data_IF_724278157876
#
_entry.id   IF_724278157876
#
_cell.length_a   1.000
_cell.length_b   1.000
_cell.length_c   1.000
_cell.angle_alpha   90.00
_cell.angle_beta   90.00
_cell.angle_gamma   90.00
#
_symmetry.space_group_name_H-M   'P 1'
#
loop_
_entity.id
_entity.type
_entity.pdbx_description
1 polymer ?
#
# COMPACT_ATOMS: atom_id res chain seq x y z
N UNK A 1 69.92 -10.51 25.88
CA UNK A 1 69.06 -9.69 25.35
C UNK A 1 67.63 -9.77 24.02
N UNK A 2 66.58 -10.52 24.70
CA UNK A 2 65.62 -10.58 23.72
C UNK A 2 64.29 -9.40 23.57
N UNK A 3 64.79 -8.55 22.44
CA UNK A 3 63.24 -7.98 22.16
C UNK A 3 62.02 -8.69 22.33
N UNK A 4 61.05 -8.46 23.22
CA UNK A 4 59.54 -9.14 23.00
C UNK A 4 58.39 -7.69 22.29
N UNK A 5 58.35 -7.50 21.16
CA UNK A 5 57.41 -6.82 20.78
C UNK A 5 56.19 -7.35 21.08
N UNK A 6 55.18 -6.66 21.63
CA UNK A 6 53.96 -6.48 21.97
C UNK A 6 52.93 -5.69 20.36
N UNK A 7 52.23 -6.78 19.39
CA UNK A 7 51.34 -6.28 18.69
C UNK A 7 49.86 -6.20 19.48
N UNK A 8 49.57 -4.85 18.99
CA UNK A 8 47.97 -4.53 19.32
C UNK A 8 47.13 -4.91 18.63
N UNK A 9 45.88 -6.05 18.61
CA UNK A 9 45.20 -6.21 18.02
C UNK A 9 44.23 -5.02 17.58
N UNK A 10 43.67 -4.13 16.89
CA UNK A 10 42.60 -3.33 16.82
C UNK A 10 41.13 -4.63 16.59
N UNK A 11 40.32 -4.40 17.23
CA UNK A 11 38.94 -5.25 16.82
C UNK A 11 38.29 -4.06 15.97
N UNK A 12 38.59 -3.81 14.58
CA UNK A 12 37.20 -3.15 13.91
C UNK A 12 35.82 -3.40 14.37
N UNK A 13 35.00 -2.86 15.01
CA UNK A 13 33.78 -3.32 14.69
C UNK A 13 33.11 -2.51 13.92
N UNK A 14 32.82 -3.46 12.65
CA UNK A 14 31.74 -3.36 11.60
C UNK A 14 30.24 -3.20 12.33
N UNK A 15 29.86 -2.07 12.65
CA UNK A 15 28.77 -2.12 12.95
C UNK A 15 28.03 -1.46 11.69
N UNK A 16 27.58 -2.36 10.89
CA UNK A 16 26.75 -2.00 9.61
C UNK A 16 25.83 -1.22 10.10
N UNK A 17 25.76 -0.14 9.24
CA UNK A 17 24.43 0.80 9.40
C UNK A 17 23.40 0.27 8.49
N UNK A 18 22.87 -1.07 9.17
CA UNK A 18 21.49 -1.02 8.96
C UNK A 18 20.85 -0.05 8.79
N UNK A 19 20.20 0.04 6.99
CA UNK A 19 19.36 1.27 6.41
C UNK A 19 18.13 0.69 7.41
N UNK A 20 17.28 1.83 7.68
CA UNK A 20 16.66 2.77 8.88
C UNK A 20 15.12 2.19 7.98
N UNK A 21 15.62 0.71 7.65
CA UNK A 21 14.00 0.34 7.03
C UNK A 21 13.09 0.31 8.21
N UNK A 22 11.54 0.18 7.89
CA UNK A 22 10.10 0.00 8.73
C UNK A 22 9.94 -1.32 8.99
N UNK A 23 9.99 -1.29 10.22
CA UNK A 23 9.77 -3.15 10.50
C UNK A 23 8.23 -2.90 9.50
N UNK A 24 8.39 -5.19 9.52
CA UNK A 24 6.45 -5.28 9.58
C UNK A 24 5.45 -4.77 10.43
N UNK A 25 4.52 -4.72 10.06
CA UNK A 25 2.92 -5.07 10.91
C UNK A 25 3.23 -6.36 11.76
N UNK A 26 2.70 -6.13 13.35
CA UNK A 26 2.79 -7.20 13.90
C UNK A 26 0.97 -7.57 14.21
N UNK A 27 0.72 -8.49 14.58
CA UNK A 27 -0.54 -8.84 14.90
C UNK A 27 -1.13 -7.67 16.20
N UNK A 28 -2.10 -7.13 16.38
CA UNK A 28 -2.75 -6.70 17.15
C UNK A 28 -2.47 -4.92 17.01
N UNK A 29 -1.48 -4.47 15.48
CA UNK A 29 -1.48 -3.31 15.57
C UNK A 29 -2.41 -2.31 14.53
N UNK A 30 -2.65 -1.27 15.22
CA UNK A 30 -3.36 -0.25 14.41
C UNK A 30 -2.81 0.74 13.99
N UNK A 31 -2.47 0.79 12.17
CA UNK A 31 -1.55 1.60 11.77
C UNK A 31 -2.72 2.53 10.98
N UNK A 32 -2.36 3.82 11.80
CA UNK A 32 -3.00 4.63 10.68
C UNK A 32 -1.94 5.44 9.77
N UNK A 33 -2.60 5.82 8.63
CA UNK A 33 -2.07 6.39 7.14
C UNK A 33 -2.44 8.05 7.53
N UNK A 34 -1.48 8.82 8.44
CA UNK A 34 -2.01 10.18 8.03
C UNK A 34 -1.62 10.87 6.12
N UNK A 35 -1.96 11.55 5.99
CA UNK A 35 -1.85 11.98 4.41
C UNK A 35 -2.37 13.35 4.15
N UNK A 36 -2.17 13.57 3.06
CA UNK A 36 -3.31 14.65 2.36
C UNK A 36 -4.12 13.80 0.91
N UNK A 37 -4.48 14.41 0.11
CA UNK A 37 -5.27 13.81 -1.29
C UNK A 37 -5.06 11.86 -1.40
N UNK A 38 -4.02 12.14 -1.66
CA UNK A 38 -3.19 11.10 -2.13
C UNK A 38 -3.42 9.92 -1.58
N UNK A 39 -3.32 10.27 0.04
CA UNK A 39 -3.91 9.74 1.22
C UNK A 39 -5.35 9.19 1.82
N UNK A 40 -6.37 10.14 1.44
CA UNK A 40 -7.41 10.31 1.12
C UNK A 40 -7.95 9.54 0.15
N UNK A 41 -7.86 10.16 -1.10
CA UNK A 41 -8.56 9.34 -2.60
C UNK A 41 -7.49 8.02 -2.78
N UNK A 42 -6.44 7.58 -2.43
CA UNK A 42 -5.57 6.72 -2.16
C UNK A 42 -5.71 5.18 -1.88
N UNK A 43 -5.12 4.08 -2.95
CA UNK A 43 -5.02 2.69 -2.44
C UNK A 43 -3.83 2.07 -1.86
N UNK A 44 -3.02 2.87 -1.73
CA UNK A 44 -2.02 2.52 -1.58
C UNK A 44 -1.85 1.69 -0.01
N UNK A 45 -2.51 2.21 0.91
CA UNK A 45 -2.79 1.46 2.44
C UNK A 45 -3.45 0.01 2.24
N UNK A 46 -4.64 0.50 1.50
CA UNK A 46 -5.95 -0.86 1.29
C UNK A 46 -4.81 -2.15 0.69
N UNK A 47 -4.28 -1.48 -0.45
CA UNK A 47 -3.33 -2.79 -1.20
C UNK A 47 -2.08 -2.94 0.16
N UNK A 48 -1.75 -2.63 0.91
CA UNK A 48 -0.81 -3.03 1.94
C UNK A 48 -1.55 -3.77 2.96
N UNK A 49 -2.76 -3.22 2.93
CA UNK A 49 -3.33 -3.60 4.02
C UNK A 49 -3.70 -5.62 3.83
N UNK A 50 -4.39 -5.39 2.23
CA UNK A 50 -4.48 -6.64 1.78
C UNK A 50 -3.49 -7.74 1.53
N UNK A 51 -2.16 -7.38 1.17
CA UNK A 51 -1.22 -8.40 1.55
C UNK A 51 -1.10 -8.62 2.91
N UNK A 52 -1.20 -8.31 3.84
CA UNK A 52 -0.98 -8.58 5.55
C UNK A 52 -2.12 -9.67 5.17
N UNK A 53 -3.69 -9.72 5.19
CA UNK A 53 -4.41 -10.31 5.18
C UNK A 53 -4.37 -11.45 4.42
N UNK A 54 -3.81 -11.47 2.91
CA UNK A 54 -3.75 -12.72 2.42
C UNK A 54 -2.51 -12.93 3.05
N UNK A 55 -1.35 -12.81 2.73
CA UNK A 55 0.11 -13.43 3.04
C UNK A 55 0.58 -14.07 4.81
N UNK A 56 -0.55 -13.13 5.64
CA UNK A 56 -0.55 -13.48 7.05
C UNK A 56 -1.67 -13.74 7.31
N UNK A 57 -2.93 -14.17 7.25
CA UNK A 57 -4.05 -14.70 7.83
C UNK A 57 -4.17 -14.78 9.35
N UNK A 58 -2.80 -15.29 10.10
CA UNK A 58 -3.04 -15.39 11.48
C UNK A 58 -2.95 -14.00 12.24
N UNK A 59 -2.23 -12.76 11.31
CA UNK A 59 -2.53 -11.70 11.93
C UNK A 59 -3.18 -11.16 11.88
N UNK A 60 -4.26 -10.63 12.63
CA UNK A 60 -5.16 -9.59 12.81
C UNK A 60 -4.33 -7.73 13.03
N UNK A 61 -4.50 -7.52 12.12
CA UNK A 61 -4.38 -5.82 11.83
C UNK A 61 -5.46 -4.97 11.87
N UNK A 62 -5.29 -3.86 12.36
CA UNK A 62 -5.89 -2.82 11.74
C UNK A 62 -5.93 -1.56 11.44
N UNK A 63 -6.07 -0.81 9.71
CA UNK A 63 -5.64 0.09 8.95
C UNK A 63 -6.40 1.38 9.51
N UNK A 64 -6.25 2.55 9.15
CA UNK A 64 -6.78 3.33 8.95
C UNK A 64 -6.09 4.59 8.07
N UNK A 65 -7.02 4.77 7.01
CA UNK A 65 -6.95 6.01 6.28
C UNK A 65 -7.16 7.14 7.19
N UNK A 66 -5.79 8.25 7.66
CA UNK A 66 -6.20 9.62 7.76
C UNK A 66 -5.41 10.37 6.51
N UNK A 67 -6.12 10.51 5.68
CA UNK A 67 -5.34 11.44 4.49
C UNK A 67 -6.79 11.92 4.62
N UNK A 68 -6.62 13.74 4.54
CA UNK A 68 -7.75 14.82 4.03
C UNK A 68 -7.21 15.26 2.52
N UNK A 69 -7.94 15.63 1.95
CA UNK A 69 -7.60 16.22 0.50
C UNK A 69 -6.92 17.47 0.95
N UNK A 70 -6.40 17.99 0.42
CA UNK A 70 -5.69 19.74 0.87
C UNK A 70 -5.07 19.66 1.74
N UNK A 71 -4.44 18.60 2.61
CA UNK A 71 -3.87 19.12 3.78
C UNK A 71 -2.36 19.46 3.28
N UNK A 72 -2.00 20.27 3.92
CA UNK A 72 -0.24 20.78 4.32
C UNK A 72 -0.27 20.04 5.60
N UNK A 73 1.07 20.46 6.19
CA UNK A 73 1.36 19.55 7.19
C UNK A 73 1.10 20.25 8.70
N UNK A 74 0.55 21.90 8.56
CA UNK A 74 -0.72 22.59 9.03
C UNK A 74 -1.34 22.10 9.38
N UNK A 75 -2.55 21.50 8.33
CA UNK A 75 -3.97 20.71 8.93
C UNK A 75 -4.05 19.45 9.47
N UNK A 76 -2.67 18.91 9.09
CA UNK A 76 -2.13 17.64 9.23
C UNK A 76 -2.28 17.50 11.29
N UNK A 77 -1.28 18.56 11.80
CA UNK A 77 -1.18 19.27 13.42
C UNK A 77 -2.61 19.74 13.70
N UNK A 78 -3.27 20.29 13.15
CA UNK A 78 -4.97 20.60 13.64
C UNK A 78 -5.77 19.72 13.79
N UNK A 79 -5.57 18.50 13.42
CA UNK A 79 -6.34 17.26 13.41
C UNK A 79 -5.96 15.90 14.10
N UNK A 80 -4.66 16.16 14.39
CA UNK A 80 -4.00 15.06 15.16
C UNK A 80 -5.00 14.75 16.08
N UNK A 81 -5.25 16.07 17.32
CA UNK A 81 -6.65 15.38 18.58
C UNK A 81 -7.73 14.51 17.82
N UNK A 82 -8.20 15.05 16.94
CA UNK A 82 -9.88 15.10 16.50
C UNK A 82 -9.99 13.91 15.66
N UNK A 83 -8.72 13.39 14.64
CA UNK A 83 -8.70 12.46 13.65
C UNK A 83 -8.13 11.90 14.03
N UNK A 84 -6.97 11.78 14.06
CA UNK A 84 -5.59 10.69 14.15
C UNK A 84 -5.47 9.83 15.78
N UNK A 85 -5.57 10.85 16.76
CA UNK A 85 -5.16 9.90 17.94
C UNK A 85 -6.26 9.23 18.56
N UNK A 86 -7.41 9.67 18.22
CA UNK A 86 -8.85 8.92 18.59
C UNK A 86 -9.17 7.30 18.06
N UNK A 87 -8.05 7.32 16.79
CA UNK A 87 -7.96 5.88 16.41
C UNK A 87 -7.18 4.99 17.08
N UNK A 88 -6.53 5.39 18.38
CA UNK A 88 -5.60 4.87 19.40
C UNK A 88 -4.54 3.94 18.47
N UNK A 89 -3.76 4.59 17.34
CA UNK A 89 -2.77 3.91 16.87
C UNK A 89 -1.49 3.76 17.90
N UNK A 90 -1.01 2.42 17.31
CA UNK A 90 0.33 2.52 17.66
C UNK A 90 1.48 2.41 16.90
N UNK A 91 0.85 2.19 15.61
CA UNK A 91 1.91 2.57 14.54
C UNK A 91 1.40 3.64 13.92
N UNK A 92 1.85 4.94 13.37
CA UNK A 92 1.78 6.07 12.76
C UNK A 92 2.67 6.46 11.17
N UNK A 93 1.89 6.32 10.13
CA UNK A 93 2.72 5.99 9.22
C UNK A 93 1.92 7.63 8.64
N UNK A 94 3.31 8.77 8.30
CA UNK A 94 3.05 10.05 8.07
C UNK A 94 3.58 10.43 7.02
N UNK A 95 3.08 11.07 5.96
CA UNK A 95 3.60 11.47 4.97
C UNK A 95 3.10 13.31 4.69
N UNK A 96 3.60 14.07 3.92
CA UNK A 96 3.51 15.89 4.13
C UNK A 96 4.74 15.58 2.33
N UNK A 97 4.14 16.72 2.23
CA UNK A 97 4.75 17.82 1.33
C UNK A 97 4.28 17.98 0.11
N UNK A 98 3.50 17.64 -0.46
CA UNK A 98 2.62 17.45 -1.95
C UNK A 98 1.95 19.12 -2.26
N UNK A 99 1.14 18.92 -1.05
CA UNK A 99 0.29 20.45 -0.94
C UNK A 99 1.21 21.46 -0.24
N UNK A 100 2.18 21.12 0.36
CA UNK A 100 3.51 22.42 1.09
C UNK A 100 4.43 22.81 0.18
N UNK A 101 4.84 22.23 -1.15
CA UNK A 101 5.32 22.58 -2.12
C UNK A 101 4.59 23.65 -2.83
N UNK A 102 3.58 24.07 -2.57
CA UNK A 102 2.76 24.90 -3.40
C UNK A 102 2.42 24.96 -4.85
N UNK A 103 1.80 25.68 -5.60
CA UNK A 103 0.91 25.36 -7.08
C UNK A 103 1.11 26.48 -7.98
N UNK A 104 0.38 26.99 -8.21
CA UNK A 104 0.02 28.20 -9.15
C UNK A 104 0.86 29.57 -9.17
N UNK A 105 1.55 29.39 -7.31
CA UNK A 105 2.65 30.77 -7.20
C UNK A 105 3.55 30.28 -7.55
N UNK A 106 4.25 29.38 -8.32
CA UNK A 106 5.57 29.27 -8.94
C UNK A 106 5.40 29.89 -10.35
N UNK A 107 4.62 30.52 -11.19
CA UNK A 107 4.41 30.80 -12.25
C UNK A 107 5.03 32.60 -12.08
N UNK A 108 4.96 32.84 -11.45
CA UNK A 108 5.39 34.21 -11.33
C UNK A 108 6.55 34.74 -9.78
N UNK A 109 7.25 35.68 -9.75
CA UNK A 109 8.48 35.54 -8.97
C UNK A 109 7.67 36.25 -7.15
N UNK A 110 6.19 37.01 -7.49
CA UNK A 110 6.15 37.34 -6.29
C UNK A 110 5.62 35.74 -5.76
N UNK A 111 4.84 34.60 -6.34
CA UNK A 111 4.37 34.14 -5.93
C UNK A 111 5.51 33.01 -5.21
N UNK A 112 6.95 32.66 -5.93
CA UNK A 112 8.51 32.58 -4.95
C UNK A 112 8.15 32.37 -3.76
N UNK A 113 8.21 33.65 -3.02
CA UNK A 113 8.31 34.40 -2.15
C UNK A 113 6.94 33.72 -1.16
N UNK A 114 6.12 33.48 -2.12
CA UNK A 114 4.87 32.81 -0.96
C UNK A 114 5.18 31.33 -0.81
N UNK A 115 5.55 31.01 -1.42
CA UNK A 115 6.30 29.19 -1.67
C UNK A 115 7.63 29.08 -0.20
N UNK A 116 8.36 30.40 -0.40
CA UNK A 116 9.54 29.89 0.84
C UNK A 116 8.83 30.26 1.68
N UNK A 117 7.56 30.87 2.18
CA UNK A 117 7.19 30.91 3.47
C UNK A 117 5.93 29.95 3.40
N UNK A 118 5.64 29.04 2.76
CA UNK A 118 5.06 27.89 2.86
C UNK A 118 5.75 26.52 3.17
N UNK A 119 6.96 26.90 2.73
CA UNK A 119 8.12 25.87 3.13
C UNK A 119 8.37 25.96 4.77
N UNK A 120 8.71 27.23 5.12
CA UNK A 120 8.92 27.76 6.65
C UNK A 120 7.98 27.27 7.71
N UNK A 121 6.44 27.78 6.84
CA UNK A 121 5.57 27.14 8.03
C UNK A 121 5.16 25.45 8.15
N UNK A 122 6.06 24.56 7.02
CA UNK A 122 5.92 23.60 6.64
C UNK A 122 6.81 22.87 7.63
N UNK A 123 7.74 23.53 7.75
CA UNK A 123 8.84 23.11 9.28
C UNK A 123 8.49 23.35 10.27
N UNK A 124 8.20 24.32 10.42
CA UNK A 124 7.43 24.57 11.78
C UNK A 124 6.84 24.11 12.64
N UNK A 125 5.51 23.76 11.54
CA UNK A 125 4.44 22.82 12.60
C UNK A 125 4.77 21.40 12.03
N UNK A 126 5.28 20.98 11.35
CA UNK A 126 6.12 19.80 11.70
C UNK A 126 6.90 19.55 12.84
N UNK A 127 7.50 20.43 13.10
CA UNK A 127 8.16 20.80 14.71
C UNK A 127 6.98 20.21 15.44
N UNK A 128 5.98 20.87 15.47
CA UNK A 128 4.84 20.87 16.60
C UNK A 128 4.38 19.27 16.36
N UNK A 129 4.20 18.57 15.37
CA UNK A 129 4.02 17.52 15.22
C UNK A 129 4.86 16.60 15.78
N UNK A 130 6.33 16.60 15.61
CA UNK A 130 7.39 16.19 15.96
C UNK A 130 7.48 15.74 17.55
N UNK A 131 7.17 17.33 18.01
CA UNK A 131 6.91 16.99 19.72
C UNK A 131 5.81 16.31 20.21
N UNK A 132 5.00 16.47 19.67
CA UNK A 132 3.40 15.16 19.46
C UNK A 132 3.88 13.55 19.61
N UNK A 133 4.57 13.86 18.47
CA UNK A 133 5.33 12.33 18.46
C UNK A 133 5.87 11.77 19.21
N UNK A 134 7.09 12.55 19.80
CA UNK A 134 7.82 12.39 20.94
C UNK A 134 7.29 11.87 22.18
N UNK A 135 6.26 12.66 21.99
CA UNK A 135 5.50 12.39 23.75
C UNK A 135 4.76 11.03 23.69
N UNK A 136 4.64 10.31 22.68
CA UNK A 136 4.13 8.91 22.22
C UNK A 136 5.36 8.03 22.53
N UNK A 137 5.89 7.66 22.97
CA UNK A 137 7.24 6.35 22.80
C UNK A 137 6.93 5.11 23.00
N UNK A 138 5.25 4.82 23.11
CA UNK A 138 5.15 3.45 22.62
C UNK A 138 4.47 3.48 21.47
N UNK A 139 4.90 4.46 20.57
CA UNK A 139 3.55 4.20 19.23
C UNK A 139 5.18 4.48 18.54
N UNK A 140 5.14 3.22 17.51
CA UNK A 140 5.84 3.10 16.30
C UNK A 140 5.53 4.38 15.18
N UNK A 141 7.23 4.95 14.58
CA UNK A 141 6.59 6.21 13.41
C UNK A 141 7.26 5.69 12.63
N UNK A 142 6.50 5.74 11.12
CA UNK A 142 6.21 5.55 10.06
C UNK A 142 6.52 6.65 8.93
N UNK A 143 7.84 7.30 8.61
CA UNK A 143 8.10 8.59 8.32
C UNK A 143 7.85 8.28 6.46
N UNK A 144 6.97 8.40 5.64
CA UNK A 144 6.96 8.24 3.93
C UNK A 144 7.06 8.95 3.34
N UNK A 145 8.48 9.39 2.42
CA UNK A 145 8.72 10.10 1.38
C UNK A 145 7.48 9.69 0.23
N UNK A 146 6.57 10.67 0.17
CA UNK A 146 5.77 10.55 -0.81
C UNK A 146 5.68 10.78 -2.09
N UNK A 147 4.81 10.25 -2.86
CA UNK A 147 5.09 9.90 -4.49
C UNK A 147 5.10 11.68 -5.38
N UNK A 148 5.92 10.91 -5.95
CA UNK A 148 6.89 12.11 -6.39
C UNK A 148 5.42 12.87 -7.38
N UNK A 149 6.19 14.22 -7.68
CA UNK A 149 5.39 15.12 -9.32
C UNK A 149 5.89 15.15 -10.16
N UNK A 150 5.08 14.51 -10.93
CA UNK A 150 5.64 13.86 -11.75
C UNK A 150 5.98 15.32 -13.14
N UNK A 151 7.27 16.21 -13.17
CA UNK A 151 7.57 17.08 -13.58
C UNK A 151 7.80 17.08 -14.86
N UNK A 152 8.37 15.79 -15.79
CA UNK A 152 8.52 15.19 -16.73
C UNK A 152 7.79 14.52 -17.42
N UNK A 153 6.83 14.23 -17.36
CA UNK A 153 6.16 13.54 -18.43
C UNK A 153 5.01 14.65 -19.61
N UNK A 154 4.91 14.62 -20.84
CA UNK A 154 4.62 15.30 -21.89
C UNK A 154 3.10 15.31 -22.17
N UNK A 155 2.07 14.35 -21.44
CA UNK A 155 0.86 14.41 -21.62
C UNK A 155 0.01 15.24 -21.57
N UNK A 156 0.57 16.40 -20.44
CA UNK A 156 -0.42 17.53 -21.03
C UNK A 156 0.44 18.34 -20.57
N UNK A 157 0.17 19.78 -21.26
CA UNK A 157 1.09 21.24 -20.64
C UNK A 157 1.00 21.84 -19.25
N UNK A 158 -0.42 21.11 -18.86
CA UNK A 158 -1.07 21.87 -18.27
C UNK A 158 -0.37 21.24 -16.38
N UNK A 159 -1.05 22.56 -15.43
CA UNK A 159 -0.20 21.95 -14.21
C UNK A 159 1.22 21.87 -14.15
N UNK A 160 2.33 22.75 -15.02
CA UNK A 160 3.42 22.41 -14.89
C UNK A 160 3.80 23.16 -14.13
N UNK A 161 4.74 23.29 -12.84
CA UNK A 161 5.17 23.86 -12.21
C UNK A 161 6.46 24.43 -11.73
N UNK A 162 7.49 25.05 -12.16
CA UNK A 162 8.58 25.07 -12.53
C UNK A 162 9.63 24.76 -11.90
N UNK A 163 8.94 25.29 -10.07
CA UNK A 163 9.81 24.67 -8.85
C UNK A 163 9.46 23.55 -8.05
N UNK A 164 8.54 22.96 -8.36
CA UNK A 164 7.33 22.33 -7.36
C UNK A 164 8.47 21.00 -6.88
N UNK A 165 9.14 20.26 -8.36
CA UNK A 165 9.44 19.19 -7.93
C UNK A 165 10.91 19.36 -6.95
N UNK A 166 11.45 19.97 -6.95
CA UNK A 166 12.59 20.65 -6.18
C UNK A 166 12.12 20.70 -5.02
N UNK A 167 11.41 22.03 -4.34
CA UNK A 167 10.84 21.76 -3.58
C UNK A 167 10.11 20.74 -2.66
N UNK A 168 9.00 19.92 -3.41
CA UNK A 168 9.07 18.56 -2.97
C UNK A 168 10.05 17.86 -2.52
N UNK A 169 11.08 17.38 -3.26
CA UNK A 169 12.47 16.98 -3.30
C UNK A 169 12.58 17.21 -1.54
N UNK A 170 13.15 18.65 -1.41
CA UNK A 170 13.99 19.22 -0.27
C UNK A 170 12.58 18.59 0.99
N UNK A 171 11.58 18.67 1.03
CA UNK A 171 10.51 18.29 2.25
C UNK A 171 10.61 16.91 2.27
N UNK A 172 11.22 15.94 1.33
CA UNK A 172 12.08 14.32 1.01
C UNK A 172 12.88 14.18 2.35
N UNK A 173 13.46 14.89 1.72
CA UNK A 173 15.02 15.02 2.18
C UNK A 173 14.84 15.35 3.86
N UNK A 174 14.03 16.46 3.90
CA UNK A 174 14.04 16.50 5.34
C UNK A 174 12.92 15.74 6.30
N UNK A 175 12.01 14.87 5.83
CA UNK A 175 11.36 13.40 6.10
C UNK A 175 12.61 13.08 6.52
N UNK A 176 13.38 12.12 5.93
CA UNK A 176 14.34 11.29 5.84
C UNK A 176 15.52 11.63 7.06
N UNK A 177 15.42 12.96 7.15
CA UNK A 177 16.50 13.95 8.15
C UNK A 177 16.11 13.56 9.68
N UNK A 178 15.14 13.93 9.40
CA UNK A 178 14.24 14.18 10.82
C UNK A 178 14.03 12.42 11.42
N UNK A 179 13.89 11.57 10.59
CA UNK A 179 13.25 10.42 10.85
C UNK A 179 15.01 9.41 11.23
N UNK A 180 15.98 9.70 10.96
CA UNK A 180 17.19 9.61 10.96
C UNK A 180 17.81 10.03 12.75
N UNK A 181 17.51 11.62 12.90
CA UNK A 181 17.87 11.78 13.61
C UNK A 181 16.93 11.47 15.54
N UNK A 182 15.72 11.38 15.01
CA UNK A 182 15.00 10.30 16.32
C UNK A 182 14.86 9.08 16.09
N UNK A 183 15.85 8.13 14.92
CA UNK A 183 15.40 6.85 15.34
C UNK A 183 14.28 6.23 14.87
N UNK A 184 13.41 7.42 13.84
CA UNK A 184 11.86 6.78 13.73
C UNK A 184 12.00 5.61 12.02
N UNK A 185 11.15 4.88 11.98
CA UNK A 185 10.79 4.77 10.30
C UNK A 185 11.21 5.44 9.65
N UNK A 186 11.30 4.83 8.13
CA UNK A 186 11.16 5.82 7.03
C UNK A 186 11.48 5.02 5.45
N UNK A 187 10.14 5.39 5.21
CA UNK A 187 9.87 4.69 3.52
C UNK A 187 10.32 5.40 2.58
N UNK A 188 10.89 5.60 1.49
CA UNK A 188 10.96 6.22 0.31
C UNK A 188 10.46 5.78 -0.70
N UNK A 189 9.57 6.46 -1.19
CA UNK A 189 8.40 6.58 -2.34
C UNK A 189 8.54 7.21 -3.38
N UNK A 190 9.59 8.68 -2.81
CA UNK A 190 9.55 9.40 -4.05
C UNK A 190 10.73 8.87 -5.29
N UNK A 191 11.94 9.13 -4.56
CA UNK A 191 12.87 8.56 -5.43
C UNK A 191 12.77 7.25 -6.42
N UNK A 192 12.01 5.96 -5.67
CA UNK A 192 11.93 5.52 -6.93
C UNK A 192 11.24 5.09 -7.35
N UNK A 193 9.54 5.97 -7.65
CA UNK A 193 8.61 6.37 -8.16
C UNK A 193 9.14 7.45 -9.36
N UNK A 194 10.04 8.11 -8.74
CA UNK A 194 10.99 9.14 -9.76
C UNK A 194 11.65 8.78 -10.80
N UNK A 195 12.28 7.23 -10.70
CA UNK A 195 12.83 6.64 -11.23
C UNK A 195 12.30 6.13 -12.76
N UNK A 196 11.40 4.87 -11.63
CA UNK A 196 10.17 4.46 -12.98
C UNK A 196 9.54 5.74 -13.62
N UNK A 197 9.13 6.41 -13.40
CA UNK A 197 8.47 7.50 -14.51
C UNK A 197 9.98 7.51 -15.38
N UNK A 198 10.98 8.02 -15.23
CA UNK A 198 12.32 8.41 -16.24
C UNK A 198 12.17 7.38 -16.97
N UNK A 199 11.93 6.04 -16.62
CA UNK A 199 13.02 4.82 -16.86
C UNK A 199 11.49 4.44 -17.82
N UNK A 200 10.25 4.18 -17.67
CA UNK A 200 8.79 4.26 -18.82
C UNK A 200 8.85 5.78 -19.57
N UNK A 201 8.93 6.80 -19.36
CA UNK A 201 9.07 7.86 -20.33
C UNK A 201 10.08 7.97 -21.38
N UNK A 202 11.38 7.42 -20.88
CA UNK A 202 12.39 7.00 -22.31
C UNK A 202 11.73 6.08 -23.59
N UNK A 203 10.58 5.45 -23.32
CA UNK A 203 9.90 4.30 -23.98
C UNK A 203 8.86 4.89 -24.51
N UNK A 204 7.69 5.55 -23.91
CA UNK A 204 6.65 6.54 -24.08
C UNK A 204 6.41 8.03 -23.03
N UNK A 205 6.51 8.95 -23.90
CA UNK A 205 7.12 10.21 -23.78
C UNK A 205 5.64 10.77 -22.55
N UNK A 206 4.31 10.05 -22.82
CA UNK A 206 3.70 10.64 -21.96
C UNK A 206 2.98 9.36 -21.29
N UNK A 207 3.53 8.60 -20.85
CA UNK A 207 4.11 7.81 -19.16
C UNK A 207 3.74 8.64 -18.11
N UNK A 208 2.78 8.51 -17.46
CA UNK A 208 3.13 8.90 -15.91
C UNK A 208 2.41 7.73 -14.74
N UNK A 209 3.01 7.65 -13.73
CA UNK A 209 2.07 7.18 -12.49
C UNK A 209 1.11 8.26 -12.10
N UNK A 210 1.03 8.85 -12.65
CA UNK A 210 0.01 10.19 -12.07
C UNK A 210 -0.41 10.97 -13.09
N UNK A 211 -1.00 10.12 -13.99
CA UNK A 211 -1.31 10.29 -15.52
C UNK A 211 -2.73 11.52 -15.83
N UNK A 212 -3.31 12.38 -14.59
CA UNK A 212 -3.93 12.87 -14.91
C UNK A 212 -3.83 14.06 -14.30
N UNK A 213 -3.04 14.48 -13.76
CA UNK A 213 -2.38 16.36 -12.95
C UNK A 213 -1.12 16.12 -12.29
N UNK A 214 0.16 15.20 -12.70
CA UNK A 214 0.74 15.28 -12.36
C UNK A 214 0.85 14.81 -11.05
N UNK A 215 0.47 14.65 -9.74
CA UNK A 215 0.16 14.47 -8.75
C UNK A 215 -1.23 13.57 -7.96
N UNK A 216 -1.63 13.21 -8.51
CA UNK A 216 -2.58 11.81 -8.10
C UNK A 216 -2.00 10.77 -8.66
N UNK A 217 -1.46 9.32 -8.39
CA UNK A 217 -1.55 8.50 -8.52
C UNK A 217 -2.92 7.95 -8.96
N UNK A 218 -2.56 7.14 -10.16
CA UNK A 218 -3.80 6.28 -10.82
C UNK A 218 -3.59 4.80 -9.58
N UNK A 219 -4.74 3.87 -9.73
CA UNK A 219 -4.60 2.57 -9.26
C UNK A 219 -3.49 1.45 -9.05
N UNK A 220 -2.44 1.70 -10.45
CA UNK A 220 -1.05 1.41 -10.78
C UNK A 220 -0.16 1.96 -10.06
N UNK A 221 -0.11 3.60 -10.22
CA UNK A 221 0.68 4.04 -9.18
C UNK A 221 0.31 4.34 -7.41
N UNK A 222 -0.65 3.57 -7.19
CA UNK A 222 -0.82 3.14 -6.20
C UNK A 222 -0.32 1.80 -5.67
N UNK A 223 -0.31 0.82 -6.63
CA UNK A 223 0.44 -0.73 -6.77
C UNK A 223 1.52 -0.29 -6.64
N UNK A 224 2.82 0.44 -6.93
CA UNK A 224 3.62 0.35 -7.04
C UNK A 224 3.83 0.84 -5.84
N UNK A 225 3.43 2.19 -4.85
CA UNK A 225 3.48 2.94 -3.74
C UNK A 225 3.57 1.75 -2.82
N UNK A 226 2.96 0.60 -2.76
CA UNK A 226 2.25 -0.17 -2.41
C UNK A 226 3.58 -1.50 -1.70
N UNK A 227 4.11 -2.11 -3.46
CA UNK A 227 5.36 -2.64 -3.42
C UNK A 227 6.12 -1.62 -2.70
N UNK A 228 6.52 -0.98 -3.00
CA UNK A 228 7.37 -0.22 -2.31
C UNK A 228 7.91 0.10 -0.69
N UNK A 229 6.51 0.20 -0.36
CA UNK A 229 6.22 0.26 0.96
C UNK A 229 6.66 -1.29 1.56
N UNK A 230 5.93 -2.51 1.23
CA UNK A 230 6.15 -3.61 1.74
C UNK A 230 7.75 -4.49 1.42
N UNK A 231 8.26 -3.62 0.39
CA UNK A 231 10.08 -3.67 -0.16
C UNK A 231 10.61 -3.30 1.13
N UNK A 232 10.20 -2.25 1.27
CA UNK A 232 11.03 -1.75 2.70
C UNK A 232 10.79 -2.08 3.93
N UNK A 233 9.38 -2.58 4.42
CA UNK A 233 9.42 -3.66 5.63
C UNK A 233 10.08 -5.11 5.49
N UNK A 234 11.38 -5.24 4.49
CA UNK A 234 11.85 -6.69 3.82
C UNK A 234 10.94 -7.97 3.99
N UNK A 235 9.69 -7.64 3.34
CA UNK A 235 8.98 -8.50 2.93
C UNK A 235 9.30 -9.42 1.77
N UNK A 236 10.12 -8.61 0.46
CA UNK A 236 10.23 -9.02 -0.42
C UNK A 236 10.57 -11.06 -0.43
N UNK A 237 10.49 -11.91 -1.35
CA UNK A 237 11.42 -13.37 -1.59
C UNK A 237 10.79 -14.01 -0.39
N UNK A 238 9.66 -13.78 0.48
CA UNK A 238 9.11 -14.58 1.39
C UNK A 238 7.36 -15.36 -0.17
N UNK A 239 7.57 -16.54 -0.70
CA UNK A 239 6.34 -17.12 -0.97
C UNK A 239 5.01 -17.29 -0.63
N UNK A 240 4.46 -17.20 -1.23
CA UNK A 240 2.74 -17.56 -1.04
C UNK A 240 3.23 -19.21 -0.63
N UNK A 241 4.28 -19.85 -1.44
CA UNK A 241 4.28 -21.13 -1.04
C UNK A 241 5.36 -21.72 -2.53
N UNK A 242 6.23 -22.51 -1.84
CA UNK A 242 7.07 -23.51 -2.99
C UNK A 242 6.92 -24.67 -2.64
N UNK A 243 6.38 -25.72 -3.83
CA UNK A 243 6.29 -27.29 -3.22
C UNK A 243 6.98 -27.77 -4.75
N UNK A 244 7.75 -28.21 -4.52
CA UNK A 244 8.45 -29.23 -5.18
C UNK A 244 7.74 -31.14 -4.99
N UNK A 245 7.48 -31.60 -5.82
CA UNK A 245 7.10 -33.37 -5.84
C UNK A 245 8.07 -34.04 -6.77
N UNK A 246 8.07 -35.66 -6.57
CA UNK A 246 9.36 -36.26 -7.32
C UNK A 246 7.92 -37.48 -7.46
N UNK A 247 7.30 -37.54 -8.69
CA UNK A 247 6.16 -37.99 -9.18
C UNK A 247 6.71 -39.85 -8.98
N UNK A 248 7.82 -39.90 -9.64
CA UNK A 248 8.52 -41.51 -9.61
C UNK A 248 8.41 -41.92 -8.63
N UNK A 249 9.61 -41.33 -7.59
CA UNK A 249 8.90 -41.57 -6.29
C UNK A 249 8.39 -41.15 -5.11
N UNK A 250 7.20 -40.69 -5.87
CA UNK A 250 6.15 -40.15 -4.46
C UNK A 250 6.52 -39.64 -3.74
N UNK A 251 7.42 -38.47 -3.52
CA UNK A 251 7.77 -38.14 -2.17
C UNK A 251 7.76 -36.79 -2.45
N UNK A 252 7.52 -36.18 -1.76
CA UNK A 252 7.51 -34.61 -1.61
C UNK A 252 8.95 -34.02 -1.46
N UNK A 253 10.02 -33.32 -2.25
CA UNK A 253 11.11 -32.71 -2.45
C UNK A 253 11.47 -31.15 -1.76
N UNK A 254 10.72 -30.54 -1.63
CA UNK A 254 10.35 -29.45 -1.15
C UNK A 254 8.77 -28.80 -0.62
N UNK A 255 9.17 -28.73 0.66
CA UNK A 255 7.78 -27.68 0.88
C UNK A 255 8.24 -26.53 1.18
N UNK A 256 7.84 -25.31 1.38
CA UNK A 256 7.93 -24.23 1.86
C UNK A 256 6.71 -23.35 2.13
N UNK A 257 6.38 -22.61 3.35
CA UNK A 257 5.13 -21.84 3.34
C UNK A 257 4.14 -22.64 3.34
N UNK A 258 3.89 -23.95 3.55
CA UNK A 258 2.85 -24.84 3.08
C UNK A 258 2.78 -26.25 3.88
N UNK A 259 1.78 -26.93 3.84
CA UNK A 259 2.20 -28.81 4.34
C UNK A 259 1.50 -29.44 2.90
N UNK A 260 2.73 -30.38 3.06
CA UNK A 260 1.83 -31.47 1.79
C UNK A 260 1.45 -32.56 2.48
N UNK A 261 0.26 -33.68 2.09
CA UNK A 261 0.54 -34.38 2.47
C UNK A 261 0.15 -35.59 1.59
N UNK A 262 -0.70 -37.04 2.00
CA UNK A 262 -1.01 -37.48 0.77
C UNK A 262 -0.66 -37.73 -0.45
N UNK A 263 0.69 -37.59 -0.65
CA UNK A 263 1.18 -38.18 -2.14
C UNK A 263 0.91 -39.51 -2.24
N UNK A 264 0.35 -39.31 -3.49
CA UNK A 264 -0.06 -41.01 -4.52
C UNK A 264 -0.04 -40.43 -6.11
N UNK A 265 0.18 -42.06 -6.32
CA UNK A 265 0.02 -42.32 -7.69
C UNK A 265 1.20 -43.00 -8.64
N UNK A 266 1.55 -42.31 -9.69
CA UNK A 266 2.02 -42.75 -10.81
C UNK A 266 3.12 -41.99 -11.34
N UNK A 267 4.00 -42.33 -12.40
CA UNK A 267 4.23 -41.59 -13.08
C UNK A 267 3.46 -40.51 -14.25
N UNK A 268 2.54 -41.10 -14.75
CA UNK A 268 1.41 -40.60 -15.54
C UNK A 268 0.40 -39.98 -14.56
N UNK A 269 -0.30 -39.87 -13.54
CA UNK A 269 -1.08 -39.47 -12.75
C UNK A 269 -0.24 -39.52 -11.24
N UNK A 270 -0.47 -38.32 -10.47
CA UNK A 270 0.23 -38.03 -9.20
C UNK A 270 -1.03 -37.05 -8.77
N UNK A 271 -1.21 -36.75 -6.85
CA UNK A 271 -2.41 -36.46 -6.54
C UNK A 271 -2.13 -36.12 -5.04
N UNK A 272 -2.12 -35.42 -4.58
CA UNK A 272 -1.68 -34.79 -2.77
C UNK A 272 -2.86 -33.76 -2.39
N UNK A 273 -2.62 -33.84 -1.33
CA UNK A 273 -3.06 -32.75 -0.47
C UNK A 273 -2.50 -31.42 0.29
N UNK A 274 -2.97 -30.46 -0.51
CA UNK A 274 -2.18 -28.80 -0.21
C UNK A 274 -2.43 -28.66 0.62
N UNK A 275 -2.17 -27.81 1.80
CA UNK A 275 -2.19 -26.52 2.48
C UNK A 275 -1.40 -25.64 2.51
N UNK A 276 -1.69 -24.27 2.47
CA UNK A 276 -0.90 -23.04 2.16
C UNK A 276 -1.01 -22.66 3.90
N UNK A 277 0.20 -21.64 4.20
CA UNK A 277 -0.04 -20.90 5.06
C UNK A 277 -0.40 -19.89 4.88
N UNK A 278 -0.53 -18.58 3.31
CA UNK A 278 -0.81 -17.61 2.99
C UNK A 278 -1.94 -18.29 1.83
N UNK A 279 -2.60 -17.46 1.66
CA UNK A 279 -3.42 -16.78 0.14
C UNK A 279 -2.39 -16.23 -0.56
N UNK A 280 -2.75 -16.56 -2.31
CA UNK A 280 -2.15 -15.75 -3.70
C UNK A 280 -2.48 -14.11 -2.72
N UNK A 281 -1.84 -13.12 -3.58
CA UNK A 281 -2.30 -11.83 -3.36
C UNK A 281 -3.10 -11.56 -4.62
N UNK A 282 -4.40 -11.31 -4.86
CA UNK A 282 -5.58 -11.33 -5.43
C UNK A 282 -5.14 -9.55 -6.24
N UNK A 283 -4.78 -9.77 -7.59
CA UNK A 283 -4.77 -8.14 -7.85
C UNK A 283 -5.70 -7.94 -8.76
N UNK A 284 -6.16 -6.75 -8.76
CA UNK A 284 -7.22 -5.78 -9.50
C UNK A 284 -6.81 -5.78 -11.03
N UNK A 285 -7.81 -6.24 -11.68
CA UNK A 285 -8.12 -5.78 -13.23
C UNK A 285 -9.13 -4.29 -13.34
N UNK A 286 -9.75 -4.19 -12.21
CA UNK A 286 -10.62 -2.92 -12.85
C UNK A 286 -10.12 -1.42 -12.48
N UNK A 287 -10.42 -0.72 -13.01
CA UNK A 287 -9.70 0.76 -12.69
C UNK A 287 -11.08 1.43 -11.95
N UNK A 288 -10.76 1.42 -10.54
CA UNK A 288 -11.68 1.80 -9.50
C UNK A 288 -11.59 3.23 -9.03
N UNK A 289 -12.47 4.11 -8.58
CA UNK A 289 -12.53 5.03 -8.06
C UNK A 289 -12.62 6.19 -9.56
N UNK A 290 -13.88 7.50 -9.06
CA UNK A 290 -13.89 8.28 -10.42
C UNK A 290 -12.78 8.92 -10.54
N UNK A 291 -12.31 9.13 -12.25
CA UNK A 291 -11.10 9.76 -12.95
C UNK A 291 -9.96 8.79 -12.73
N UNK A 292 -9.97 7.82 -12.09
CA UNK A 292 -9.09 6.73 -12.74
C UNK A 292 -9.04 6.05 -14.27
N UNK A 293 -7.83 5.89 -14.90
CA UNK A 293 -8.20 5.24 -16.02
C UNK A 293 -7.57 3.55 -16.26
N UNK A 294 -6.59 3.52 -15.65
CA UNK A 294 -5.82 2.20 -14.98
C UNK A 294 -5.79 1.56 -13.94
N UNK A 295 -5.70 0.22 -14.24
CA UNK A 295 -6.11 -0.72 -12.81
C UNK A 295 -4.58 -1.46 -12.23
N UNK A 296 -4.86 -1.69 -10.70
CA UNK A 296 -3.69 -2.20 -9.84
C UNK A 296 -2.67 -2.69 -10.95
N UNK A 297 -3.72 -4.40 -11.84
CA UNK A 297 -2.64 -5.13 -12.26
C UNK A 297 -1.54 -4.81 -13.51
N UNK A 298 -1.84 -3.36 -13.94
CA UNK A 298 -1.13 -3.10 -14.54
C UNK A 298 0.38 -2.17 -14.12
N UNK A 299 0.14 -1.79 -13.04
CA UNK A 299 1.24 -1.45 -12.12
C UNK A 299 2.47 -2.56 -11.60
N UNK A 300 2.07 -3.61 -12.36
CA UNK A 300 2.91 -5.26 -12.16
C UNK A 300 4.20 -4.91 -13.76
N UNK A 301 3.62 -3.73 -14.13
CA UNK A 301 4.44 -3.62 -15.24
C UNK A 301 5.67 -3.07 -14.54
N UNK A 302 5.69 -2.38 -13.93
CA UNK A 302 6.76 -1.51 -13.26
C UNK A 302 7.50 -1.64 -12.38
N UNK A 303 6.98 -2.45 -11.37
CA UNK A 303 7.72 -3.49 -10.34
C UNK A 303 7.74 -5.00 -10.66
N UNK A 304 8.39 -5.89 -9.75
CA UNK A 304 8.72 -6.91 -9.78
C UNK A 304 8.00 -7.78 -8.94
N UNK A 305 6.56 -7.39 -8.43
CA UNK A 305 5.77 -7.57 -7.56
C UNK A 305 5.39 -8.98 -7.14
N UNK A 306 5.00 -9.44 -8.73
CA UNK A 306 5.19 -10.79 -8.71
C UNK A 306 5.93 -11.94 -8.21
N UNK A 307 7.44 -11.31 -9.06
CA UNK A 307 8.28 -12.68 -8.21
C UNK A 307 8.73 -12.51 -6.76
N UNK A 308 8.69 -11.33 -6.18
CA UNK A 308 9.09 -10.67 -4.72
C UNK A 308 8.29 -11.15 -4.10
N UNK A 309 6.76 -10.91 -4.26
CA UNK A 309 5.83 -11.05 -3.30
C UNK A 309 4.51 -12.51 -3.36
N UNK A 310 4.75 -12.58 -4.92
CA UNK A 310 3.27 -13.28 -5.46
C UNK A 310 3.83 -14.73 -5.90
N UNK A 311 4.72 -15.26 -5.03
CA UNK A 311 4.94 -16.88 -6.04
C UNK A 311 4.62 -18.15 -5.10
N UNK A 312 3.36 -19.29 -5.61
CA UNK A 312 2.86 -20.05 -5.69
C UNK A 312 3.19 -20.94 -6.05
N UNK A 313 4.90 -21.96 -6.21
CA UNK A 313 5.23 -22.25 -6.75
C UNK A 313 5.12 -23.93 -6.34
N UNK A 314 4.82 -24.23 -8.35
CA UNK A 314 4.16 -26.14 -8.01
C UNK A 314 4.84 -26.55 -8.90
N UNK A 315 6.30 -26.94 -8.55
CA UNK A 315 7.04 -28.59 -9.81
C UNK A 315 6.92 -29.55 -9.22
N UNK A 316 7.24 -29.97 -10.25
CA UNK A 316 6.24 -31.72 -10.22
C UNK A 316 7.88 -32.32 -11.20
N UNK A 317 8.45 -32.90 -10.64
CA UNK A 317 9.64 -33.45 -11.64
C UNK A 317 9.35 -35.37 -11.71
N UNK A 318 9.62 -36.01 -12.36
CA UNK A 318 9.38 -37.30 -12.47
C UNK A 318 8.20 -38.09 -13.30
N UNK A 319 7.98 -37.00 -14.05
CA UNK A 319 6.44 -37.77 -14.84
C UNK A 319 7.25 -37.94 -15.90
N UNK A 320 6.69 -38.59 -16.58
CA UNK A 320 6.58 -39.16 -18.19
C UNK A 320 6.35 -37.91 -18.96
N UNK A 321 7.21 -37.79 -20.23
CA UNK A 321 7.32 -37.02 -21.39
C UNK A 321 6.02 -36.78 -21.58
N UNK A 322 5.51 -35.45 -21.85
CA UNK A 322 3.48 -35.27 -22.36
C UNK A 322 3.32 -34.12 -21.57
N UNK A 323 2.12 -34.29 -21.99
CA UNK A 323 1.45 -33.04 -21.46
C UNK A 323 0.47 -33.31 -20.26
N UNK A 324 0.11 -32.65 -18.96
CA UNK A 324 -0.36 -32.89 -18.24
C UNK A 324 -1.92 -31.82 -18.19
N UNK A 325 -2.97 -32.05 -17.62
CA UNK A 325 -3.88 -31.48 -16.58
C UNK A 325 -3.53 -31.52 -15.26
N UNK A 326 -3.45 -29.90 -14.67
CA UNK A 326 -3.39 -29.69 -13.32
C UNK A 326 -4.91 -29.45 -13.04
N UNK A 327 -5.06 -30.30 -11.76
CA UNK A 327 -6.78 -29.63 -11.44
C UNK A 327 -6.18 -29.26 -9.56
N UNK A 328 -6.99 -28.65 -9.72
CA UNK A 328 -7.41 -28.35 -7.66
C UNK A 328 -8.86 -28.18 -7.10
N UNK A 329 -8.91 -29.50 -6.43
CA UNK A 329 -10.26 -29.76 -5.77
C UNK A 329 -10.97 -29.74 -7.10
N UNK A 330 -10.74 -31.14 -8.22
CA UNK A 330 -11.18 -31.49 -9.25
C UNK A 330 -11.48 -30.14 -10.38
N UNK A 331 -11.11 -29.35 -10.41
CA UNK A 331 -11.71 -28.27 -11.18
C UNK A 331 -9.45 -28.32 -12.15
N UNK A 332 -9.84 -28.03 -13.08
CA UNK A 332 -8.76 -28.09 -14.19
C UNK A 332 -8.54 -26.66 -14.78
N UNK A 333 -7.42 -26.03 -13.95
CA UNK A 333 -6.76 -24.93 -13.91
C UNK A 333 -5.93 -24.55 -14.94
N UNK A 334 -4.94 -25.65 -16.15
CA UNK A 334 -4.63 -25.25 -17.39
C UNK A 334 -3.59 -26.62 -17.32
N UNK A 335 -3.12 -26.50 -18.39
CA UNK A 335 -2.59 -27.96 -19.22
C UNK A 335 -0.95 -27.43 -19.16
N UNK A 336 -0.22 -27.88 -18.93
CA UNK A 336 1.02 -27.91 -19.12
C UNK A 336 2.16 -29.07 -19.64
N UNK A 337 3.31 -28.84 -20.25
CA UNK A 337 3.84 -30.17 -20.72
C UNK A 337 5.12 -30.54 -18.95
N UNK A 338 5.12 -31.74 -18.85
CA UNK A 338 6.24 -32.14 -18.31
C UNK A 338 7.32 -31.44 -17.67
N UNK A 339 8.00 -30.77 -18.94
CA UNK A 339 9.33 -30.21 -18.62
C UNK A 339 9.11 -29.04 -18.32
N UNK A 340 7.87 -28.34 -17.79
CA UNK A 340 7.55 -27.00 -17.92
C UNK A 340 7.01 -26.94 -15.97
N UNK A 341 6.37 -27.86 -15.85
CA UNK A 341 6.03 -28.56 -14.60
C UNK A 341 7.35 -28.97 -13.52
N UNK A 342 8.38 -29.42 -14.37
CA UNK A 342 9.52 -30.09 -13.90
C UNK A 342 10.15 -28.93 -13.17
N UNK A 343 10.17 -27.84 -14.32
CA UNK A 343 10.82 -26.10 -13.88
C UNK A 343 9.74 -25.23 -12.46
N UNK A 344 8.60 -25.77 -12.74
CA UNK A 344 7.60 -24.82 -11.74
C UNK A 344 6.82 -23.84 -12.53
N UNK A 345 5.68 -23.97 -12.22
CA UNK A 345 4.38 -22.90 -12.72
C UNK A 345 3.96 -22.21 -11.36
N UNK A 346 4.16 -21.42 -11.65
CA UNK A 346 3.15 -20.45 -10.30
C UNK A 346 1.81 -20.00 -10.54
N UNK A 347 1.24 -20.81 -9.56
CA UNK A 347 -0.26 -21.03 -9.21
C UNK A 347 -0.92 -19.71 -8.85
N UNK A 348 -0.35 -18.54 -8.22
CA UNK A 348 -0.48 -17.17 -7.91
C UNK A 348 -1.32 -16.29 -9.13
N UNK A 349 -0.54 -16.67 -10.34
CA UNK A 349 -1.21 -16.25 -11.69
C UNK A 349 -1.99 -16.71 -12.61
N UNK A 350 -2.76 -18.20 -11.53
CA UNK A 350 -3.83 -18.54 -12.35
C UNK A 350 -5.44 -18.31 -11.34
N UNK A 351 -5.80 -16.84 -12.20
CA UNK A 351 -6.93 -16.49 -11.19
C UNK A 351 -8.30 -17.38 -11.13
N UNK A 352 -8.37 -18.63 -11.40
CA UNK A 352 -9.31 -19.81 -11.69
C UNK A 352 -9.07 -20.62 -10.50
N UNK A 353 -7.76 -20.37 -9.67
CA UNK A 353 -7.48 -21.59 -8.40
C UNK A 353 -8.53 -21.61 -7.42
N UNK A 354 -8.85 -22.35 -6.66
CA UNK A 354 -9.93 -21.95 -5.66
C UNK A 354 -9.47 -20.94 -4.31
N UNK A 355 -7.98 -21.28 -4.32
CA UNK A 355 -7.59 -20.76 -3.63
C UNK A 355 -7.44 -18.96 -3.76
N UNK A 356 -6.94 -18.61 -4.79
CA UNK A 356 -7.57 -17.48 -6.08
C UNK A 356 -8.30 -16.75 -5.93
N UNK A 357 -9.57 -17.70 -6.16
CA UNK A 357 -11.20 -17.04 -5.90
C UNK A 357 -11.11 -16.66 -4.40
N UNK A 358 -11.15 -17.62 -3.22
CA UNK A 358 -10.75 -16.76 -2.27
C UNK A 358 -10.00 -15.86 -1.46
N UNK A 359 -8.88 -15.38 -2.09
CA UNK A 359 -8.36 -14.30 -2.55
C UNK A 359 -8.83 -12.92 -2.67
N UNK A 360 -9.78 -13.11 -4.03
CA UNK A 360 -10.54 -12.20 -4.16
C UNK A 360 -11.70 -12.02 -3.65
N UNK A 361 -12.21 -12.73 -3.07
CA UNK A 361 -13.57 -12.37 -2.01
C UNK A 361 -13.20 -11.30 -0.67
N UNK A 362 -11.90 -11.71 -0.87
CA UNK A 362 -10.82 -10.61 0.43
C UNK A 362 -11.10 -9.44 -0.05
N UNK A 363 -10.42 -9.25 -1.45
CA UNK A 363 -10.61 -8.19 -1.89
C UNK A 363 -11.57 -7.40 -2.14
N UNK A 364 -12.52 -8.00 -2.17
CA UNK A 364 -14.02 -7.28 -2.95
C UNK A 364 -14.52 -6.83 -1.53
N UNK A 365 -13.99 -7.76 -0.48
CA UNK A 365 -14.63 -7.07 1.04
C UNK A 365 -13.53 -5.95 1.46
N UNK A 366 -12.58 -5.65 1.10
CA UNK A 366 -11.43 -4.57 1.08
C UNK A 366 -11.77 -3.69 0.75
N UNK A 367 -12.51 -3.58 -0.89
CA UNK A 367 -12.13 -2.28 -1.54
C UNK A 367 -13.81 -1.67 -1.12
N UNK A 368 -14.91 -2.43 -1.12
CA UNK A 368 -16.43 -1.88 -0.58
C UNK A 368 -15.86 -1.10 1.15
N UNK A 369 -14.75 -1.97 2.32
CA UNK A 369 -14.31 -1.48 3.06
C UNK A 369 -13.54 0.16 2.95
N UNK A 370 -12.69 0.25 2.22
CA UNK A 370 -12.24 1.48 1.49
C UNK A 370 -13.33 2.11 1.12
N UNK A 371 -14.34 2.05 0.54
CA UNK A 371 -15.11 2.52 -0.45
C UNK A 371 -15.88 3.65 0.60
N UNK A 372 -16.22 2.57 2.17
CA UNK A 372 -17.32 3.41 3.31
C UNK A 372 -16.50 4.01 3.82
N UNK A 373 -14.81 3.78 4.09
CA UNK A 373 -14.22 4.69 5.00
C UNK A 373 -13.83 5.80 4.21
N UNK A 374 -13.64 6.04 3.08
CA UNK A 374 -13.28 7.07 2.62
C UNK A 374 -14.73 8.55 2.13
N UNK A 375 -16.05 7.27 2.55
CA UNK A 375 -17.15 8.44 3.48
C UNK A 375 -16.81 9.04 4.31
N UNK A 376 -15.94 8.64 5.41
CA UNK A 376 -15.52 9.09 6.46
C UNK A 376 -14.88 10.45 5.97
N UNK A 377 -13.92 9.68 5.29
CA UNK A 377 -12.76 10.90 4.87
C UNK A 377 -13.24 12.39 4.39
N UNK A 378 -14.49 12.32 3.27
CA UNK A 378 -14.87 13.10 2.78
C UNK A 378 -15.34 13.65 4.01
N UNK A 379 -16.47 13.27 4.95
CA UNK A 379 -16.84 14.37 6.21
C UNK A 379 -15.88 14.92 6.92
N UNK A 380 -14.42 14.38 6.83
CA UNK A 380 -13.36 14.97 7.65
C UNK A 380 -12.72 15.96 6.74
N UNK A 381 -12.69 16.34 5.75
CA UNK A 381 -13.07 17.19 4.53
C UNK A 381 -13.83 18.18 4.77
N UNK A 382 -14.77 18.02 5.01
CA UNK A 382 -15.78 19.42 5.12
C UNK A 382 -15.46 19.93 6.71
N UNK A 383 -15.27 19.18 7.51
CA UNK A 383 -14.81 19.47 8.94
C UNK A 383 -13.51 20.59 9.40
N UNK A 384 -12.28 20.00 8.68
CA UNK A 384 -11.20 20.46 8.91
C UNK A 384 -10.60 21.32 7.98
N UNK A 385 -10.97 20.84 6.62
CA UNK A 385 -10.63 22.11 5.26
C UNK A 385 -11.35 23.34 5.33
N UNK A 386 -13.00 23.38 5.72
CA UNK A 386 -13.85 23.81 5.67
C UNK A 386 -14.52 24.70 7.12
N UNK A 387 -15.40 23.56 8.33
CA UNK A 387 -15.95 24.18 9.08
C UNK A 387 -14.80 24.65 10.22
N UNK A 388 -14.05 24.28 10.30
CA UNK A 388 -12.48 24.69 10.97
C UNK A 388 -12.38 25.98 11.21
N UNK A 389 -12.17 26.36 10.03
CA UNK A 389 -12.17 28.10 9.52
C UNK A 389 -13.42 28.68 10.08
N UNK A 390 -14.59 28.33 9.84
CA UNK A 390 -15.66 29.19 10.34
C UNK A 390 -16.03 28.38 12.05
N UNK A 391 -15.44 28.23 12.69
CA UNK A 391 -15.88 27.59 14.32
C UNK A 391 -16.90 27.40 13.96
N UNK A 392 -16.82 25.90 13.27
CA UNK A 392 -18.32 25.37 13.68
C UNK A 392 -17.40 23.75 13.21
N UNK A 393 -16.31 23.46 13.83
CA UNK A 393 -15.80 22.16 13.53
C UNK A 393 -16.91 21.21 14.51
N UNK A 394 -17.44 19.91 13.96
CA UNK A 394 -18.30 19.28 14.85
C UNK A 394 -19.52 19.81 14.96
N UNK A 395 -19.86 21.02 14.90
CA UNK A 395 -21.49 21.36 14.90
C UNK A 395 -22.71 20.52 14.87
N UNK A 396 -22.27 19.91 13.16
CA UNK A 396 -22.77 18.87 12.88
C UNK A 396 -24.41 19.26 12.52
N UNK A 397 -25.14 21.02 12.62
CA UNK A 397 -26.06 20.94 12.72
C UNK A 397 -26.46 22.11 11.36
N UNK A 398 -27.59 22.48 11.75
CA UNK A 398 -28.58 23.41 10.46
C UNK A 398 -27.50 24.67 10.44
N UNK A 399 -26.93 25.18 11.01
CA UNK A 399 -26.32 26.83 10.99
C UNK A 399 -24.82 25.95 9.83
N UNK A 400 -24.17 24.93 10.18
CA UNK A 400 -22.97 24.50 9.71
C UNK A 400 -23.73 23.90 8.48
N UNK A 401 -24.52 23.14 8.23
CA UNK A 401 -24.65 22.15 6.90
C UNK A 401 -25.14 24.00 5.66
N UNK A 402 -25.73 24.98 6.79
CA UNK A 402 -26.13 25.93 5.26
C UNK A 402 -25.13 26.69 5.05
N UNK A 403 -23.88 26.80 6.21
CA UNK A 403 -22.73 27.41 5.87
C UNK A 403 -22.39 26.70 4.37
N UNK A 404 -21.96 25.69 4.11
CA UNK A 404 -21.43 24.27 3.29
C UNK A 404 -22.14 25.05 2.05
N UNK A 405 -23.51 24.60 2.19
CA UNK A 405 -24.62 25.25 0.83
C UNK A 405 -24.12 26.16 0.62
N UNK A 406 -23.61 27.67 1.30
CA UNK A 406 -23.58 28.60 0.75
C UNK A 406 -22.33 28.64 0.12
N UNK A 407 -21.12 27.62 0.87
CA UNK A 407 -19.86 27.96 -0.28
C UNK A 407 -19.71 26.67 -1.35
N UNK A 408 -20.94 25.97 -1.22
CA UNK A 408 -20.89 25.13 -2.66
C UNK A 408 -21.22 25.67 -3.67
N UNK A 409 -21.82 26.75 -3.34
CA UNK A 409 -22.25 27.49 -4.71
C UNK A 409 -20.78 28.06 -5.66
N UNK A 410 -19.88 28.41 -4.77
CA UNK A 410 -18.45 28.90 -5.45
C UNK A 410 -17.15 28.18 -5.25
N UNK A 411 -17.34 26.76 -4.84
CA UNK A 411 -16.36 25.97 -4.46
C UNK A 411 -16.51 24.84 -4.72
N UNK A 412 -15.84 24.23 -5.80
CA UNK A 412 -16.11 22.72 -6.86
C UNK A 412 -15.61 21.84 -5.47
N UNK A 413 -14.64 22.08 -4.82
CA UNK A 413 -14.34 21.03 -3.87
C UNK A 413 -15.48 20.50 -2.66
N UNK A 414 -16.19 21.71 -1.87
CA UNK A 414 -17.46 21.90 -1.29
C UNK A 414 -18.46 21.17 -1.81
N UNK A 415 -18.82 21.75 -2.92
CA UNK A 415 -20.14 20.97 -3.77
C UNK A 415 -19.40 19.74 -3.96
N UNK A 416 -18.79 18.80 -4.43
CA UNK A 416 -18.06 17.31 -4.62
C UNK A 416 -18.48 17.28 -3.36
N UNK A 417 -18.19 17.23 -2.52
CA UNK A 417 -18.57 16.66 -0.71
C UNK A 417 -19.85 16.95 0.11
N UNK A 418 -20.45 18.07 -0.69
CA UNK A 418 -21.78 18.41 0.03
C UNK A 418 -22.97 17.24 0.28
N UNK A 419 -22.96 16.27 -0.81
CA UNK A 419 -23.95 15.70 -0.71
C UNK A 419 -23.29 14.46 0.44
N UNK A 420 -22.19 13.97 0.34
CA UNK A 420 -21.77 13.59 1.74
C UNK A 420 -22.02 13.75 2.81
N UNK A 421 -21.53 15.26 3.24
CA UNK A 421 -21.77 16.03 4.63
C UNK A 421 -23.41 15.50 5.01
N UNK A 422 -23.98 16.32 3.79
CA UNK A 422 -25.76 15.86 4.30
C UNK A 422 -26.03 14.96 4.93
N UNK A 423 -25.72 13.56 4.82
CA UNK A 423 -25.74 12.40 5.25
C UNK A 423 -24.60 12.13 6.34
N UNK A 424 -23.36 12.30 6.12
CA UNK A 424 -22.54 12.02 7.70
C UNK A 424 -22.44 13.14 8.51
N UNK A 425 -23.38 14.58 8.56
CA UNK A 425 -23.47 15.03 9.54
C UNK A 425 -24.14 14.63 10.80
N UNK A 426 -24.63 13.20 10.49
CA UNK A 426 -25.60 12.65 11.36
C UNK A 426 -24.69 11.72 12.05
N UNK A 427 -24.32 11.66 13.15
CA UNK A 427 -23.51 10.89 13.97
C UNK A 427 -24.18 9.16 13.63
N UNK A 428 -25.55 9.09 13.92
CA UNK A 428 -25.66 7.64 13.77
C UNK A 428 -25.60 6.81 12.40
N UNK A 429 -25.65 7.96 11.15
CA UNK A 429 -25.05 7.49 10.31
C UNK A 429 -23.57 7.27 9.84
N UNK A 430 -22.60 7.85 10.62
CA UNK A 430 -21.74 7.52 10.74
C UNK A 430 -20.93 6.50 11.65
N UNK A 431 -21.97 5.78 12.55
CA UNK A 431 -21.87 5.38 13.25
C UNK A 431 -22.19 3.59 12.74
N UNK A 432 -23.07 3.87 11.86
CA UNK A 432 -23.67 3.16 10.88
C UNK A 432 -22.82 2.63 9.91
N UNK A 433 -22.09 3.47 9.35
CA UNK A 433 -20.90 3.18 8.82
C UNK A 433 -19.77 2.39 8.92
N UNK A 434 -19.53 2.91 10.51
CA UNK A 434 -17.90 2.26 11.01
C UNK A 434 -18.63 0.69 11.24
N UNK A 435 -19.76 -0.05 11.73
CA UNK A 435 -20.25 -0.71 11.93
C UNK A 435 -20.11 -2.38 10.76
N UNK A 436 -20.11 -1.18 9.50
CA UNK A 436 -20.30 -2.10 8.06
C UNK A 436 -18.86 -2.51 8.11
N UNK A 437 -18.00 -1.17 8.10
CA UNK A 437 -16.36 -2.04 7.60
C UNK A 437 -16.27 -2.51 8.70
N UNK A 438 -16.50 -2.57 10.54
CA UNK A 438 -16.17 -3.50 11.14
C UNK A 438 -16.44 -5.08 10.66
N UNK A 439 -18.22 -5.05 10.45
CA UNK A 439 -18.46 -6.48 9.31
C UNK A 439 -17.44 -6.80 9.19
N UNK A 440 -17.37 -5.68 7.31
CA UNK A 440 -16.42 -6.31 6.32
C UNK A 440 -14.78 -6.84 6.78
N UNK A 441 -14.05 -6.09 7.95
CA UNK A 441 -13.20 -6.33 8.39
C UNK A 441 -13.40 -7.53 9.13
N UNK A 442 -14.13 -8.35 10.05
CA UNK A 442 -14.82 -9.41 10.26
C UNK A 442 -14.87 -10.47 9.51
N UNK A 443 -15.14 -10.04 8.67
CA UNK A 443 -15.40 -10.97 7.47
C UNK A 443 -14.34 -11.58 6.56
N UNK A 444 -13.24 -10.73 6.21
CA UNK A 444 -12.14 -10.95 5.45
C UNK A 444 -11.12 -11.61 6.51
N UNK A 445 -11.36 -11.29 7.93
CA UNK A 445 -10.34 -11.99 8.79
C UNK A 445 -11.16 -13.85 9.08
N UNK A 446 -12.28 -13.59 8.90
CA UNK A 446 -12.99 -15.20 8.95
C UNK A 446 -12.35 -15.92 7.95
N UNK A 447 -12.81 -15.35 6.86
CA UNK A 447 -12.60 -16.27 5.39
C UNK A 447 -10.93 -16.20 5.18
N UNK A 448 -10.42 -15.69 5.73
CA UNK A 448 -8.81 -15.57 5.20
C UNK A 448 -7.91 -16.70 5.26
N UNK A 449 -8.24 -18.08 6.09
CA UNK A 449 -7.85 -19.08 6.27
C UNK A 449 -7.57 -19.69 5.39
N UNK A 450 -6.38 -20.12 4.13
CA UNK A 450 -6.19 -21.44 3.48
C UNK A 450 -7.08 -22.38 3.74
N UNK A 451 -7.14 -23.07 2.24
CA UNK A 451 -8.04 -24.33 2.80
C UNK A 451 -7.29 -25.52 2.74
N UNK A 452 -7.35 -26.87 3.17
CA UNK A 452 -6.77 -27.83 2.27
C UNK A 452 -7.20 -27.82 0.82
N UNK A 453 -6.69 -28.14 -0.25
CA UNK A 453 -7.21 -28.71 -1.47
C UNK A 453 -6.26 -29.78 -2.18
N UNK A 454 -7.25 -30.39 -2.80
CA UNK A 454 -6.43 -31.78 -3.54
C UNK A 454 -5.94 -31.23 -4.62
N UNK A 455 -5.08 -31.33 -5.16
CA UNK A 455 -4.05 -31.40 -6.18
C UNK A 455 -3.99 -32.61 -6.90
N UNK A 456 -4.65 -32.57 -8.37
CA UNK A 456 -3.78 -33.68 -9.23
C UNK A 456 -3.52 -33.30 -10.72
N UNK A 457 -2.69 -34.11 -10.88
CA UNK A 457 -1.75 -33.95 -12.11
C UNK A 457 -2.16 -35.43 -12.80
N UNK A 458 -2.72 -34.63 -14.21
CA UNK A 458 -2.72 -36.19 -14.76
C UNK A 458 -2.76 -35.60 -16.34
N UNK A 459 -2.01 -36.95 -16.68
CA UNK A 459 -1.53 -36.85 -18.32
C UNK A 459 -2.88 -36.95 -19.26
N UNK A 460 -2.56 -36.16 -20.37
CA UNK A 460 -3.54 -35.71 -21.56
C UNK A 460 -2.72 -37.74 -22.48
N UNK A 461 -4.12 -38.05 -22.47
CA UNK A 461 -4.23 -39.49 -23.46
C UNK A 461 -4.02 -39.31 -24.32
#
# INVERSE_FOLDING_TARGET
MKKSGFILLFLCSFLGLKAQTSAPFKAGDRVVFVGNSITHGGHYHSYIWLYYITHFPNMRLTFFNEGVGGDVVQQMYYRMDGDVLPKKPNVIALTWGMNDSGYFDWYNEKGKQNIARNLDTSYKYFGLIEQQLKAMPNVRKVFIGGSPYDFTSKFTKNNLFPGKAEALGKLVDFQLNEAKKQGWGYVDLYHPMLAINKREQAKDSIFSLTPNDRIHPDNDGHMVMAYLFLKDQGLANHPVADISINASQKRVVKEANCKITNVTGSTDHLTFSYLANSLPYPVDTVSRAWGNHKTQAQGLKFVPFTQEFNQEMLAVGGLKNGNYNVLIDNEKIGTWPSAQLEKGINLAEISTTPQYQQAIQIRELNEERWDIERRLRDYMYIEYDFLRGKKMLFKDNNEAMDSVRKASVKDAFIRGNMDNYTRARYASVRDAWQKEMDVLINEMYAINKPKTHQISIVKEK
#
